data_IF_119799289557
#
_entry.id   IF_119799289557
#
_cell.length_a   1.000
_cell.length_b   1.000
_cell.length_c   1.000
_cell.angle_alpha   90.00
_cell.angle_beta   90.00
_cell.angle_gamma   90.00
#
_symmetry.space_group_name_H-M   'P 1'
#
loop_
_entity.id
_entity.type
_entity.pdbx_description
1 polymer ?
#
# COMPACT_ATOMS: atom_id res chain seq x y z
N UNK A 1 26.03 -17.79 7.82
CA UNK A 1 26.43 -16.78 7.96
C UNK A 1 24.60 -16.44 8.34
N UNK A 2 24.62 -15.71 9.26
CA UNK A 2 23.18 -15.18 9.47
C UNK A 2 23.33 -13.54 8.67
N UNK A 3 22.35 -13.62 7.87
CA UNK A 3 21.71 -12.59 7.18
C UNK A 3 21.32 -10.77 8.33
N UNK A 4 22.19 -9.92 8.37
CA UNK A 4 21.84 -8.81 9.14
C UNK A 4 21.67 -7.77 8.37
N UNK A 5 20.14 -7.17 8.39
CA UNK A 5 19.50 -6.19 7.95
C UNK A 5 20.21 -4.85 8.85
N UNK A 6 19.67 -4.12 8.14
CA UNK A 6 19.72 -2.18 8.77
C UNK A 6 18.69 -1.70 8.23
N UNK A 7 17.94 -1.70 7.16
CA UNK A 7 16.65 -1.60 6.79
C UNK A 7 15.63 -2.14 6.75
N UNK A 8 14.22 -2.26 6.85
CA UNK A 8 12.90 -2.95 6.91
C UNK A 8 12.01 -1.68 5.89
N UNK A 9 11.92 -2.10 4.35
CA UNK A 9 10.91 -1.57 3.64
C UNK A 9 9.48 -2.53 3.67
N UNK A 10 8.37 -1.58 4.15
CA UNK A 10 7.40 -2.42 4.33
C UNK A 10 6.48 -2.11 3.29
N UNK A 11 5.09 -2.51 2.76
CA UNK A 11 4.48 -2.45 2.38
C UNK A 11 3.20 -1.83 3.10
N UNK A 12 2.18 -1.10 2.90
CA UNK A 12 0.87 -0.65 3.67
C UNK A 12 -0.29 -2.21 3.62
N UNK A 13 -0.88 -2.01 2.40
CA UNK A 13 -1.92 -3.02 2.14
C UNK A 13 -1.49 -4.44 2.20
N UNK A 14 -2.33 -5.16 2.98
CA UNK A 14 -2.29 -6.64 3.41
C UNK A 14 -1.05 -6.72 4.48
N UNK A 15 -0.02 -6.11 4.70
CA UNK A 15 0.82 -6.20 5.31
C UNK A 15 1.06 -5.46 6.45
N UNK A 16 0.48 -3.94 6.82
CA UNK A 16 0.50 -3.10 7.81
C UNK A 16 -1.04 -2.89 8.36
N UNK A 17 -2.00 -2.28 6.93
CA UNK A 17 -3.36 -2.04 6.78
C UNK A 17 -4.45 -3.52 6.56
N UNK A 18 -5.21 -3.69 7.04
CA UNK A 18 -6.17 -4.74 6.12
C UNK A 18 -6.52 -4.13 5.12
N UNK A 19 -6.91 -5.15 4.00
CA UNK A 19 -7.78 -5.08 2.66
C UNK A 19 -8.57 -5.81 2.28
N UNK A 20 -9.72 -5.38 1.97
CA UNK A 20 -10.41 -6.07 1.45
C UNK A 20 -11.21 -5.59 0.14
N UNK A 21 -10.15 -5.88 -1.18
CA UNK A 21 -10.79 -5.68 -2.76
C UNK A 21 -12.50 -6.01 -2.94
N UNK A 22 -12.39 -7.07 -2.22
CA UNK A 22 -14.15 -7.42 -2.79
C UNK A 22 -14.88 -6.32 -1.90
N UNK A 23 -14.68 -5.77 -1.71
CA UNK A 23 -15.87 -5.01 -0.45
C UNK A 23 -16.06 -4.05 -1.25
N UNK A 24 -15.13 -3.02 -1.79
CA UNK A 24 -15.43 -1.91 -3.37
C UNK A 24 -16.06 -2.09 -4.55
N UNK A 25 -15.82 -3.95 -4.88
CA UNK A 25 -16.73 -3.96 -5.97
C UNK A 25 -18.02 -4.28 -5.65
N UNK A 26 -18.54 -5.09 -4.17
CA UNK A 26 -19.75 -5.37 -3.83
C UNK A 26 -20.24 -3.58 -3.35
N UNK A 27 -19.57 -2.65 -3.06
CA UNK A 27 -19.70 -1.01 -2.67
C UNK A 27 -20.48 -0.37 -4.33
N UNK A 28 -19.89 -0.69 -5.44
CA UNK A 28 -19.95 -0.57 -6.55
C UNK A 28 -21.00 -1.05 -7.20
N UNK A 29 -21.27 -2.29 -7.05
CA UNK A 29 -22.37 -3.21 -7.07
C UNK A 29 -23.90 -2.97 -6.39
N UNK A 30 -23.59 -2.46 -5.36
CA UNK A 30 -24.57 -2.05 -4.18
C UNK A 30 -25.43 -0.52 -5.42
N UNK A 31 -24.30 0.01 -5.70
CA UNK A 31 -25.01 1.13 -6.64
C UNK A 31 -25.75 1.01 -8.14
N UNK A 32 -25.39 -0.02 -8.70
CA UNK A 32 -26.22 -1.02 -9.59
C UNK A 32 -24.76 -0.71 -10.54
N UNK A 33 -24.08 -0.73 -10.40
CA UNK A 33 -22.89 -1.45 -11.27
C UNK A 33 -22.92 -3.01 -11.52
N UNK A 34 -23.69 -3.40 -12.46
CA UNK A 34 -23.99 -5.07 -11.96
C UNK A 34 -22.38 -5.59 -12.76
N UNK A 35 -21.53 -5.58 -13.75
CA UNK A 35 -20.56 -5.91 -14.27
C UNK A 35 -19.30 -5.00 -13.68
N UNK A 36 -19.14 -5.01 -12.08
CA UNK A 36 -17.55 -4.40 -11.67
C UNK A 36 -16.03 -5.16 -12.34
N UNK A 37 -16.91 -6.65 -12.75
CA UNK A 37 -15.16 -7.05 -13.05
C UNK A 37 -14.72 -6.48 -14.68
N UNK A 38 -16.12 -6.30 -15.62
CA UNK A 38 -16.22 -5.86 -16.50
C UNK A 38 -15.07 -4.59 -17.05
N UNK A 39 -15.10 -3.55 -15.86
CA UNK A 39 -15.12 -2.41 -15.55
C UNK A 39 -13.53 -2.00 -15.11
N UNK A 40 -13.31 -3.30 -14.28
CA UNK A 40 -12.11 -3.22 -13.32
C UNK A 40 -10.79 -3.60 -14.56
N UNK A 41 -11.77 -4.45 -15.35
CA UNK A 41 -10.91 -4.73 -16.72
C UNK A 41 -10.88 -3.59 -17.50
N UNK A 42 -11.87 -2.97 -17.87
CA UNK A 42 -11.52 -1.77 -18.41
C UNK A 42 -10.87 -0.57 -18.14
N UNK A 43 -10.88 -0.32 -17.16
CA UNK A 43 -10.30 0.74 -15.93
C UNK A 43 -8.50 0.53 -16.43
N UNK A 44 -8.45 -0.71 -15.59
CA UNK A 44 -6.88 -1.41 -16.14
C UNK A 44 -6.35 -1.53 -17.29
N UNK A 45 -7.20 -1.94 -18.45
CA UNK A 45 -6.66 -1.28 -20.11
C UNK A 45 -6.15 0.14 -20.24
N UNK A 46 -7.32 0.96 -19.67
CA UNK A 46 -7.20 2.41 -20.03
C UNK A 46 -5.81 2.95 -18.80
N UNK A 47 -5.10 2.15 -18.29
CA UNK A 47 -4.06 3.03 -17.08
C UNK A 47 -4.78 3.37 -15.86
N UNK A 48 -6.04 3.41 -15.81
CA UNK A 48 -6.76 4.54 -14.93
C UNK A 48 -6.35 4.19 -13.95
N UNK A 49 -6.28 3.08 -13.18
CA UNK A 49 -5.77 2.97 -11.40
C UNK A 49 -4.12 3.17 -11.61
N UNK A 50 -3.56 2.81 -11.97
CA UNK A 50 -1.88 3.27 -12.81
C UNK A 50 -1.78 4.49 -12.42
N UNK A 51 -2.70 5.41 -13.83
CA UNK A 51 -2.67 7.09 -13.79
C UNK A 51 -3.00 7.41 -12.21
N UNK A 52 -3.70 6.83 -11.21
CA UNK A 52 -4.25 7.87 -10.37
C UNK A 52 -3.11 7.10 -9.15
N UNK A 53 -2.84 6.22 -9.14
CA UNK A 53 -1.20 5.61 -8.43
C UNK A 53 -0.09 6.08 -8.57
N UNK A 54 0.25 6.64 -9.67
CA UNK A 54 1.34 7.63 -9.96
C UNK A 54 1.35 8.69 -9.65
N UNK A 55 -0.01 9.27 -9.46
CA UNK A 55 -0.49 10.74 -9.22
C UNK A 55 -0.63 11.50 -10.57
N UNK A 56 -0.17 10.79 -12.22
CA UNK A 56 -0.45 11.65 -13.24
C UNK A 56 -1.79 11.75 -13.51
N UNK A 57 -2.70 10.80 -12.90
CA UNK A 57 -4.50 11.51 -12.54
C UNK A 57 -4.53 11.95 -11.30
N UNK A 58 -5.10 13.31 -11.82
CA UNK A 58 -5.84 14.10 -9.93
C UNK A 58 -6.99 12.68 -9.96
N UNK A 59 -7.76 13.17 -8.81
CA UNK A 59 -8.77 12.34 -8.08
C UNK A 59 -9.97 12.47 -8.94
N UNK A 60 -9.67 14.04 -9.44
CA UNK A 60 -10.87 14.91 -10.30
C UNK A 60 -11.10 13.75 -11.43
N UNK A 61 -10.01 13.80 -12.11
CA UNK A 61 -9.61 13.20 -13.36
C UNK A 61 -10.29 11.61 -12.82
N UNK A 62 -10.09 10.94 -12.21
CA UNK A 62 -10.32 9.59 -11.92
C UNK A 62 -11.85 9.52 -11.63
N UNK A 63 -12.18 10.15 -10.73
CA UNK A 63 -14.03 10.11 -11.08
C UNK A 63 -14.67 10.88 -12.18
N UNK A 64 -14.44 11.49 -12.95
CA UNK A 64 -14.81 11.55 -13.77
C UNK A 64 -14.57 10.71 -15.11
N UNK A 65 -13.50 10.09 -15.06
CA UNK A 65 -13.12 8.92 -15.51
C UNK A 65 -14.45 7.88 -15.79
N UNK A 66 -14.65 7.55 -14.21
CA UNK A 66 -15.35 6.43 -13.79
C UNK A 66 -17.07 7.30 -13.85
N UNK A 67 -17.49 7.86 -14.26
CA UNK A 67 -18.37 8.70 -14.58
C UNK A 67 -19.03 7.88 -16.36
N UNK A 68 -18.03 8.25 -16.56
CA UNK A 68 -18.16 8.21 -18.56
C UNK A 68 -17.97 6.32 -18.66
N UNK A 69 -17.32 5.31 -17.72
CA UNK A 69 -17.48 4.52 -18.18
C UNK A 69 -18.77 3.55 -17.54
N UNK A 70 -19.44 4.70 -16.36
CA UNK A 70 -20.88 3.92 -15.54
C UNK A 70 -21.66 4.59 -15.69
N UNK A 71 -22.03 5.80 -14.80
CA UNK A 71 -23.64 6.81 -15.45
C UNK A 71 -22.90 8.13 -15.13
N UNK A 72 -23.70 8.99 -15.90
CA UNK A 72 -23.01 10.72 -15.39
C UNK A 72 -23.29 10.90 -14.05
N UNK A 73 -24.50 10.51 -13.09
CA UNK A 73 -25.06 11.40 -12.32
C UNK A 73 -24.67 10.91 -10.73
N UNK A 74 -23.72 10.08 -10.99
CA UNK A 74 -22.69 9.21 -9.65
C UNK A 74 -22.22 10.61 -8.92
N UNK A 75 -22.25 10.88 -7.41
CA UNK A 75 -21.47 11.53 -6.97
C UNK A 75 -20.33 11.59 -6.85
N UNK A 76 -18.93 12.39 -6.35
CA UNK A 76 -17.66 11.90 -5.91
C UNK A 76 -17.65 11.28 -5.09
N UNK A 77 -18.83 11.54 -3.45
CA UNK A 77 -18.96 11.21 -2.02
C UNK A 77 -19.05 9.70 -2.32
N UNK A 78 -20.07 9.36 -3.45
CA UNK A 78 -20.30 8.17 -3.77
C UNK A 78 -19.26 7.22 -4.55
N UNK A 79 -18.47 7.96 -5.52
CA UNK A 79 -17.19 6.76 -5.90
C UNK A 79 -15.99 6.99 -4.93
N UNK A 80 -15.98 8.05 -4.16
CA UNK A 80 -15.05 8.01 -3.11
C UNK A 80 -15.25 6.56 -1.81
N UNK A 81 -16.76 6.52 -1.67
CA UNK A 81 -17.05 5.93 -0.86
C UNK A 81 -16.67 4.55 -0.78
N UNK A 82 -17.40 4.20 -2.61
CA UNK A 82 -16.98 2.74 -3.43
C UNK A 82 -15.70 2.03 -3.41
N UNK A 83 -14.68 3.00 -3.85
CA UNK A 83 -12.87 2.91 -3.76
C UNK A 83 -12.62 2.45 -2.69
N UNK A 84 -12.91 3.61 -1.55
CA UNK A 84 -12.65 3.19 0.15
C UNK A 84 -12.94 2.01 0.79
N UNK A 85 -14.46 1.22 0.10
CA UNK A 85 -14.81 0.51 0.95
C UNK A 85 -13.57 -0.83 1.60
N UNK A 86 -12.31 -1.11 0.36
CA UNK A 86 -11.66 -1.86 0.42
C UNK A 86 -10.38 -1.74 1.78
N UNK A 87 -10.49 -0.60 2.38
CA UNK A 87 -9.66 0.13 3.19
C UNK A 87 -10.06 -0.48 4.42
N UNK A 88 -9.01 -1.29 5.17
CA UNK A 88 -9.42 -2.10 6.43
C UNK A 88 -8.78 -1.30 7.30
N UNK A 89 -8.57 -2.02 8.98
CA UNK A 89 -7.86 -1.08 10.15
C UNK A 89 -6.32 -1.77 10.21
N UNK A 90 -5.95 -0.99 11.02
CA UNK A 90 -4.43 -1.16 10.75
C UNK A 90 -4.75 -1.84 12.81
N UNK A 91 -4.14 -3.19 13.23
CA UNK A 91 -4.27 -3.89 14.39
C UNK A 91 -3.55 -3.49 15.22
N UNK A 92 -3.74 -2.89 16.84
CA UNK A 92 -3.00 -2.23 17.28
C UNK A 92 -1.40 -2.78 17.77
N UNK A 93 -1.63 -3.99 17.21
CA UNK A 93 -0.38 -5.09 17.43
C UNK A 93 0.34 -4.70 16.33
N UNK A 94 -0.02 -4.60 15.07
CA UNK A 94 0.77 -4.24 14.46
C UNK A 94 1.55 -2.49 14.54
N UNK A 95 0.91 -1.65 14.93
CA UNK A 95 1.54 -0.18 15.35
C UNK A 95 2.58 -0.30 16.43
N UNK A 96 2.43 -1.08 17.67
CA UNK A 96 3.51 -2.02 18.75
C UNK A 96 4.55 -2.58 17.93
N UNK A 97 4.61 -3.37 17.01
CA UNK A 97 5.69 -3.98 16.14
C UNK A 97 6.48 -3.06 15.27
N UNK A 98 5.64 -2.27 14.84
CA UNK A 98 6.56 -0.93 14.12
C UNK A 98 7.07 0.16 15.39
N UNK A 99 6.63 0.11 16.25
CA UNK A 99 7.67 1.36 17.28
C UNK A 99 8.77 0.38 17.99
N UNK A 100 8.68 -1.18 17.99
CA UNK A 100 9.89 -2.06 18.24
C UNK A 100 10.49 -2.23 17.60
N UNK A 101 10.07 -2.12 15.73
CA UNK A 101 11.33 -2.41 14.71
C UNK A 101 12.22 -0.96 14.71
N UNK A 102 11.52 -0.06 15.18
CA UNK A 102 12.45 1.27 14.64
C UNK A 102 13.32 1.47 16.02
N UNK A 103 13.37 1.08 16.99
CA UNK A 103 14.28 0.58 17.93
C UNK A 103 15.55 -0.16 17.53
N UNK A 104 15.61 -0.99 16.11
CA UNK A 104 16.83 -1.91 15.82
C UNK A 104 17.07 -1.47 14.50
N UNK A 105 15.92 -1.12 14.01
CA UNK A 105 16.10 -1.10 11.66
C UNK A 105 15.52 0.71 11.78
N UNK A 106 16.19 0.73 10.36
CA UNK A 106 15.70 1.95 10.01
C UNK A 106 14.54 0.98 8.86
N UNK A 107 12.96 1.91 9.77
CA UNK A 107 11.43 1.17 9.05
C UNK A 107 11.69 2.35 8.32
N UNK A 108 11.18 1.67 6.94
CA UNK A 108 10.42 3.09 5.64
C UNK A 108 9.47 1.83 4.96
N UNK A 109 8.88 2.92 4.81
CA UNK A 109 7.43 2.30 3.84
C UNK A 109 7.22 2.75 2.81
N UNK A 110 6.92 2.16 1.60
CA UNK A 110 6.42 1.83 0.28
C UNK A 110 5.39 1.37 0.17
N UNK A 111 3.99 2.20 -0.16
CA UNK A 111 3.00 1.97 -0.64
C UNK A 111 2.43 2.35 -2.06
N UNK A 112 1.88 0.86 -3.08
CA UNK A 112 1.27 1.13 -4.22
C UNK A 112 -0.15 2.08 -3.43
N UNK A 113 -0.53 3.55 -3.56
CA UNK A 113 -1.84 4.00 -3.08
C UNK A 113 -2.25 5.34 -3.97
N UNK A 114 -3.07 6.01 -3.49
CA UNK A 114 -3.07 6.96 -4.26
C UNK A 114 -4.01 8.44 -3.47
N UNK A 115 -4.15 9.08 -4.07
CA UNK A 115 -4.84 10.64 -3.24
C UNK A 115 -6.32 10.79 -2.67
N UNK A 116 -7.06 9.83 -3.01
CA UNK A 116 -8.40 9.31 -2.68
C UNK A 116 -8.20 8.41 -1.22
N UNK A 117 -7.45 7.26 -1.39
CA UNK A 117 -7.36 6.62 -0.11
C UNK A 117 -6.21 7.26 0.74
N UNK A 118 -5.45 7.97 0.55
CA UNK A 118 -4.62 8.33 1.70
C UNK A 118 -5.26 9.09 2.60
N UNK A 119 -6.03 10.02 2.86
CA UNK A 119 -6.81 11.24 3.88
C UNK A 119 -7.86 9.90 4.32
N UNK A 120 -8.31 8.99 3.53
CA UNK A 120 -8.99 8.15 4.12
C UNK A 120 -8.70 6.81 5.18
N UNK A 121 -7.70 6.19 4.66
CA UNK A 121 -6.93 5.29 5.50
C UNK A 121 -6.09 6.05 6.70
N UNK A 122 -5.65 7.42 6.54
CA UNK A 122 -5.66 8.42 7.64
C UNK A 122 -6.46 8.41 8.92
N UNK A 123 -7.68 8.94 8.29
CA UNK A 123 -8.71 8.80 9.20
C UNK A 123 -9.23 7.92 9.86
N UNK A 124 -8.88 6.85 9.65
CA UNK A 124 -9.10 5.48 9.72
C UNK A 124 -8.03 4.87 10.99
N UNK A 125 -7.12 5.18 10.62
CA UNK A 125 -5.80 5.13 11.69
C UNK A 125 -5.89 6.44 13.10
N UNK A 126 -6.08 7.64 12.79
CA UNK A 126 -6.55 8.35 13.73
C UNK A 126 -7.76 7.86 14.57
N UNK A 127 -9.24 7.65 14.16
CA UNK A 127 -9.77 7.40 14.58
C UNK A 127 -9.84 5.82 15.71
N UNK A 128 -9.25 4.83 15.22
CA UNK A 128 -9.15 3.59 15.50
C UNK A 128 -7.66 3.32 16.80
N UNK A 129 -6.73 3.89 16.36
CA UNK A 129 -5.88 3.90 16.86
C UNK A 129 -5.06 5.25 17.60
N UNK A 130 -6.00 6.39 17.54
CA UNK A 130 -5.65 7.82 18.16
C UNK A 130 -4.36 8.41 17.14
N UNK A 131 -3.57 7.95 16.30
CA UNK A 131 -2.16 8.14 15.73
C UNK A 131 -2.97 9.47 14.49
N UNK A 132 -2.81 10.42 14.65
CA UNK A 132 -2.60 11.96 13.62
C UNK A 132 -1.82 12.04 12.97
N UNK A 133 -0.01 11.36 12.98
CA UNK A 133 0.63 11.45 12.34
C UNK A 133 1.34 9.49 12.27
N UNK A 134 0.60 9.64 10.68
CA UNK A 134 0.81 8.43 10.14
C UNK A 134 2.21 8.10 9.62
N UNK A 135 2.51 9.21 8.79
CA UNK A 135 4.02 9.42 8.99
C UNK A 135 5.26 9.16 9.63
N UNK A 136 5.17 9.91 10.56
CA UNK A 136 5.32 9.78 11.96
C UNK A 136 5.66 8.19 12.46
N UNK A 137 5.41 7.63 12.17
CA UNK A 137 5.54 5.75 12.63
C UNK A 137 6.77 5.57 11.83
N UNK A 138 7.27 5.91 10.69
CA UNK A 138 8.70 5.79 10.08
C UNK A 138 9.77 6.44 9.98
N UNK A 139 10.98 5.80 9.64
CA UNK A 139 11.91 6.95 9.77
C UNK A 139 11.85 7.80 8.10
N UNK A 140 10.95 6.89 7.09
CA UNK A 140 10.34 7.90 5.84
C UNK A 140 9.04 7.04 5.51
N UNK A 141 8.16 7.44 4.90
CA UNK A 141 6.70 6.77 4.32
C UNK A 141 6.68 7.52 2.74
N UNK A 142 6.53 6.72 1.87
CA UNK A 142 6.11 7.11 0.08
C UNK A 142 5.17 6.59 -0.30
N UNK A 143 4.08 6.94 -0.61
CA UNK A 143 3.46 6.78 -1.41
C UNK A 143 3.46 7.06 -3.04
N UNK A 144 2.86 6.31 -3.78
CA UNK A 144 3.87 5.83 -5.28
C UNK A 144 2.58 7.07 -5.88
N UNK A 145 1.41 7.59 -5.33
CA UNK A 145 1.14 8.79 -6.15
C UNK A 145 1.65 10.44 -5.75
N UNK A 146 2.74 9.97 -4.72
CA UNK A 146 3.70 11.32 -4.24
C UNK A 146 4.67 11.64 -5.20
N UNK A 147 5.48 10.36 -5.59
CA UNK A 147 6.48 10.00 -5.15
C UNK A 147 6.75 9.94 -6.99
N UNK A 148 5.60 9.16 -8.24
CA UNK A 148 5.40 9.75 -9.35
C UNK A 148 5.72 8.24 -9.73
N UNK A 149 5.86 7.14 -8.99
CA UNK A 149 6.82 5.57 -9.26
C UNK A 149 5.54 4.91 -8.16
N UNK A 150 6.03 3.38 -8.75
CA UNK A 150 5.34 2.78 -7.87
C UNK A 150 5.88 1.29 -8.21
N UNK A 151 5.69 0.20 -7.43
CA UNK A 151 6.20 -1.39 -7.20
C UNK A 151 5.42 -1.49 -8.37
N UNK A 152 6.19 -2.51 -9.11
CA UNK A 152 7.06 -3.81 -8.81
C UNK A 152 8.20 -3.04 -9.63
N UNK A 153 8.68 -1.79 -10.12
CA UNK A 153 9.23 -0.88 -10.95
C UNK A 153 10.93 -0.52 -9.98
N UNK A 154 12.05 -1.48 -10.34
CA UNK A 154 12.81 -0.84 -9.54
C UNK A 154 13.39 0.43 -9.04
N UNK A 155 13.12 1.25 -10.03
CA UNK A 155 13.44 3.01 -10.05
C UNK A 155 12.75 3.15 -8.34
N UNK A 156 11.34 2.88 -7.95
CA UNK A 156 10.60 2.97 -6.88
C UNK A 156 11.31 2.73 -5.92
N UNK A 157 12.07 1.83 -5.49
CA UNK A 157 13.04 1.26 -4.61
C UNK A 157 14.04 2.11 -4.13
N UNK A 158 14.28 1.97 -5.30
CA UNK A 158 16.15 2.45 -5.74
C UNK A 158 15.81 4.30 -5.39
N UNK A 159 15.13 4.61 -5.46
CA UNK A 159 14.53 6.28 -4.99
C UNK A 159 14.61 6.06 -3.71
N UNK A 160 13.50 5.44 -3.07
CA UNK A 160 13.61 5.37 -1.34
C UNK A 160 14.37 4.94 -0.44
N UNK A 161 15.62 4.28 -0.85
CA UNK A 161 16.61 3.73 -0.57
C UNK A 161 17.65 4.83 -0.76
N UNK A 162 18.02 5.59 -1.63
CA UNK A 162 18.84 6.69 -2.17
C UNK A 162 18.67 7.35 -1.10
N UNK A 163 17.77 8.02 -0.64
CA UNK A 163 17.05 9.29 0.20
C UNK A 163 17.33 9.31 1.67
N UNK A 164 17.78 7.93 1.97
CA UNK A 164 18.10 7.15 3.25
C UNK A 164 18.93 6.62 3.15
N UNK A 165 20.03 6.39 2.62
CA UNK A 165 20.88 6.00 2.27
C UNK A 165 21.43 5.06 2.89
N UNK A 166 19.90 3.86 2.47
CA UNK A 166 20.07 2.62 2.86
C UNK A 166 20.86 1.62 1.29
N UNK A 167 21.60 0.89 1.95
CA UNK A 167 22.38 -0.44 1.01
C UNK A 167 21.13 -1.63 0.69
N UNK A 168 20.70 -1.29 -0.53
CA UNK A 168 20.17 -2.72 -1.24
C UNK A 168 20.23 -4.15 -0.44
N UNK A 169 21.45 -4.30 -0.25
CA UNK A 169 21.79 -5.53 0.07
C UNK A 169 21.24 -6.44 1.71
N UNK A 170 21.57 -4.87 2.07
CA UNK A 170 21.39 -4.94 3.73
C UNK A 170 19.59 -4.46 4.17
N UNK A 171 18.77 -4.10 2.95
CA UNK A 171 17.78 -4.00 3.48
C UNK A 171 16.46 -5.15 2.95
N UNK A 172 15.73 -5.55 3.97
CA UNK A 172 14.83 -6.50 3.91
C UNK A 172 13.65 -5.49 3.61
N UNK A 173 12.80 -6.39 2.47
CA UNK A 173 11.91 -5.85 1.89
C UNK A 173 10.05 -6.51 2.16
N UNK A 174 9.05 -5.93 2.89
CA UNK A 174 8.27 -7.48 2.91
C UNK A 174 6.72 -6.95 2.61
N UNK A 175 6.07 -7.53 1.86
CA UNK A 175 5.05 -7.00 0.73
C UNK A 175 4.02 -8.62 0.30
N UNK A 176 2.95 -8.67 0.47
CA UNK A 176 1.92 -9.69 -0.02
C UNK A 176 1.73 -10.20 -1.49
N UNK A 177 2.41 -8.74 -2.46
CA UNK A 177 2.44 -9.29 -4.35
C UNK A 177 3.59 -9.67 -3.79
N UNK A 178 3.38 -10.79 -4.91
CA UNK A 178 4.58 -11.51 -5.13
C UNK A 178 5.69 -10.99 -6.57
N UNK A 179 4.82 -10.17 -7.25
CA UNK A 179 5.23 -9.39 -8.26
C UNK A 179 5.87 -8.09 -7.48
N UNK A 180 5.69 -7.45 -6.54
CA UNK A 180 6.34 -6.31 -5.45
C UNK A 180 8.09 -7.49 -5.15
N UNK A 181 7.29 -8.42 -4.72
CA UNK A 181 8.63 -9.44 -3.98
C UNK A 181 10.02 -9.45 -5.52
N UNK A 182 8.84 -9.95 -6.56
CA UNK A 182 10.61 -10.03 -7.38
C UNK A 182 10.90 -8.70 -7.90
N UNK A 183 10.21 -7.55 -8.52
CA UNK A 183 10.61 -6.13 -8.43
C UNK A 183 11.76 -6.07 -7.41
N UNK A 184 11.61 -6.12 -6.31
CA UNK A 184 12.79 -5.62 -4.77
C UNK A 184 13.70 -6.42 -5.52
N UNK A 185 13.76 -7.29 -5.05
CA UNK A 185 14.65 -8.84 -5.98
C UNK A 185 15.61 -8.44 -7.06
N UNK A 186 14.82 -7.52 -8.11
CA UNK A 186 15.47 -7.06 -9.37
C UNK A 186 16.43 -5.63 -9.31
N UNK A 187 15.58 -5.23 -8.08
CA UNK A 187 16.36 -4.10 -7.90
C UNK A 187 17.88 -3.67 -6.15
N UNK A 188 17.91 -5.38 -6.06
CA UNK A 188 18.63 -5.80 -5.61
C UNK A 188 18.14 -5.61 -3.99
N UNK A 189 17.18 -5.76 -3.61
CA UNK A 189 16.95 -5.79 -1.94
C UNK A 189 16.70 -7.36 -1.76
N UNK A 190 16.76 -7.46 -0.53
CA UNK A 190 16.48 -8.86 0.00
C UNK A 190 14.59 -8.76 0.07
N UNK A 191 14.00 -10.10 -0.40
CA UNK A 191 12.59 -9.81 -0.03
C UNK A 191 11.68 -11.14 0.94
N UNK A 192 10.50 -10.76 1.10
CA UNK A 192 10.12 -11.83 1.51
C UNK A 192 8.26 -11.47 1.09
N UNK A 193 8.36 -12.43 1.00
CA UNK A 193 6.09 -12.79 0.04
C UNK A 193 5.36 -13.00 1.36
N UNK A 194 5.32 -12.16 2.12
CA UNK A 194 3.97 -12.40 3.12
C UNK A 194 2.47 -12.92 2.48
N UNK A 195 2.62 -14.21 2.78
CA UNK A 195 1.41 -15.39 2.27
C UNK A 195 0.13 -14.94 3.42
N UNK A 196 -0.36 -14.25 3.24
CA UNK A 196 -1.70 -13.88 3.91
C UNK A 196 -2.86 -14.82 4.87
N UNK A 197 -2.75 -15.95 3.42
CA UNK A 197 -3.52 -17.09 4.23
C UNK A 197 -2.54 -17.97 5.33
N UNK A 198 -1.11 -17.82 5.43
CA UNK A 198 -0.94 -18.63 6.73
C UNK A 198 -0.04 -17.70 7.35
N UNK A 199 0.66 -16.51 7.49
CA UNK A 199 0.57 -15.62 8.26
C UNK A 199 0.68 -14.09 8.34
N UNK A 200 0.59 -13.89 9.43
CA UNK A 200 0.74 -12.19 9.36
C UNK A 200 2.11 -11.69 9.59
N UNK A 201 1.98 -10.28 9.46
CA UNK A 201 3.46 -9.80 9.62
C UNK A 201 3.92 -9.89 10.65
N UNK A 202 3.35 -9.92 12.08
CA UNK A 202 3.96 -10.22 13.71
C UNK A 202 4.65 -11.19 13.33
N UNK A 203 3.75 -12.20 13.02
CA UNK A 203 4.11 -13.98 12.92
C UNK A 203 5.55 -14.09 11.78
N UNK A 204 5.40 -13.23 10.92
CA UNK A 204 6.63 -13.34 10.01
C UNK A 204 8.11 -12.70 10.27
N UNK A 205 7.82 -11.96 11.12
CA UNK A 205 9.04 -10.76 12.16
C UNK A 205 9.30 -11.45 13.13
N UNK A 206 8.24 -12.10 13.51
CA UNK A 206 9.45 -13.47 14.67
C UNK A 206 9.93 -14.77 14.02
N UNK A 207 9.29 -15.24 13.17
CA UNK A 207 9.75 -16.17 11.94
C UNK A 207 11.13 -15.97 12.03
N UNK A 208 11.37 -14.75 11.19
CA UNK A 208 12.69 -14.13 10.55
C UNK A 208 13.86 -13.62 11.82
N UNK A 209 13.31 -13.73 13.26
CA UNK A 209 14.32 -13.23 13.91
C UNK A 209 14.75 -11.87 14.06
N UNK A 210 13.78 -11.10 12.93
CA UNK A 210 13.95 -9.90 13.42
C UNK A 210 14.37 -9.14 14.73
N UNK A 211 13.11 -9.34 15.63
CA UNK A 211 13.10 -8.89 16.82
C UNK A 211 13.09 -10.50 17.87
N UNK A 212 13.68 -10.07 18.81
CA UNK A 212 14.37 -10.89 20.23
C UNK A 212 13.03 -11.24 20.69
#
# INVERSE_FOLDING_TARGET
>A
MEQHYDTLLLDLGGVLIDVDYHASALAFHALGFEDFDALYSKAKQDHLFDGLETGELSPAQFRDRIRQIFRPDITDREIDACWNAMLGTIPAERIALLERLRDHYQVLLLSNTNAIHVPAFEAIVARDNGITDFKGLFHGAYYSCEIGLRKPHPEAFHQVLERHGADPVRTLFIDDSIQHVVGACSAGLHAEHLELEKEDVVAMVKRLGLLA
#
